data_IF_478310540111
#
_entry.id   IF_478310540111
#
_cell.length_a   1.000
_cell.length_b   1.000
_cell.length_c   1.000
_cell.angle_alpha   90.00
_cell.angle_beta   90.00
_cell.angle_gamma   90.00
#
_symmetry.space_group_name_H-M   'P 1'
#
loop_
_entity.id
_entity.type
_entity.pdbx_description
1 polymer ?
#
# COMPACT_ATOMS: atom_id res chain seq x y z
N UNK A 1 15.66 -4.18 10.74
CA UNK A 1 14.38 -4.42 10.82
C UNK A 1 13.88 -4.57 9.19
N UNK A 2 13.27 -6.08 9.43
CA UNK A 2 12.44 -6.24 8.19
C UNK A 2 11.76 -5.38 6.97
N UNK A 3 10.67 -4.38 8.46
CA UNK A 3 9.96 -3.06 7.57
C UNK A 3 10.63 -2.02 7.13
N UNK A 4 12.03 -1.77 7.46
CA UNK A 4 12.63 -0.80 6.48
C UNK A 4 13.38 -1.18 5.25
N UNK A 5 13.36 -2.82 5.42
CA UNK A 5 14.03 -3.06 4.48
C UNK A 5 13.21 -3.24 3.12
N UNK A 6 11.87 -3.52 3.80
CA UNK A 6 10.31 -3.36 2.03
C UNK A 6 10.13 -1.85 2.16
N UNK A 7 10.51 -0.90 2.95
CA UNK A 7 10.16 0.41 2.48
C UNK A 7 11.39 1.17 1.06
N UNK A 8 12.49 0.44 2.12
CA UNK A 8 13.90 0.90 0.61
C UNK A 8 13.72 0.31 -0.64
N UNK A 9 13.20 -1.37 -0.62
CA UNK A 9 12.73 -2.22 -1.68
C UNK A 9 11.59 -1.38 -2.82
N UNK A 10 10.49 -0.60 -1.98
CA UNK A 10 9.65 0.40 -2.58
C UNK A 10 9.82 1.46 -2.73
N UNK A 11 10.61 2.23 -2.27
CA UNK A 11 11.50 3.25 -2.60
C UNK A 11 11.86 3.11 -3.55
N UNK A 12 13.44 1.80 -4.11
CA UNK A 12 14.12 1.77 -5.14
C UNK A 12 13.01 1.44 -6.23
N UNK A 13 12.14 0.05 -6.44
CA UNK A 13 10.71 0.31 -7.12
C UNK A 13 10.51 1.18 -8.04
N UNK A 14 10.04 2.26 -6.63
CA UNK A 14 9.07 3.50 -7.45
C UNK A 14 10.13 4.60 -8.36
N UNK A 15 11.56 4.39 -7.55
CA UNK A 15 12.51 5.12 -8.85
C UNK A 15 12.54 4.44 -10.18
N UNK A 16 12.99 3.05 -10.15
CA UNK A 16 13.14 2.72 -11.53
C UNK A 16 11.52 2.38 -12.18
N UNK A 17 10.83 2.96 -11.68
CA UNK A 17 9.09 2.67 -12.14
C UNK A 17 8.71 1.27 -12.17
N UNK A 18 9.31 0.49 -11.61
CA UNK A 18 8.64 -0.74 -11.62
C UNK A 18 7.71 -1.12 -10.67
N UNK A 19 6.46 -1.13 -11.04
CA UNK A 19 5.24 -1.10 -10.34
C UNK A 19 5.07 -2.58 -9.44
N UNK A 20 5.15 -3.49 -10.43
CA UNK A 20 5.48 -4.83 -9.72
C UNK A 20 6.30 -5.14 -8.55
N UNK A 21 7.49 -4.91 -8.33
CA UNK A 21 8.47 -4.42 -7.42
C UNK A 21 7.71 -3.43 -6.22
N UNK A 22 7.09 -2.58 -6.71
CA UNK A 22 6.84 -1.62 -5.43
C UNK A 22 5.32 -2.38 -4.83
N UNK A 23 4.61 -2.83 -5.71
CA UNK A 23 3.50 -3.78 -5.06
C UNK A 23 4.11 -4.74 -4.30
N UNK A 24 5.18 -5.88 -4.64
CA UNK A 24 5.61 -6.88 -3.55
C UNK A 24 5.93 -5.96 -2.15
N UNK A 25 7.25 -4.94 -2.59
CA UNK A 25 7.69 -4.01 -1.28
C UNK A 25 6.24 -3.87 -0.41
N UNK A 26 4.89 -3.22 -1.06
CA UNK A 26 3.61 -3.06 0.09
C UNK A 26 3.21 -4.48 0.51
N UNK A 27 3.14 -5.24 0.02
CA UNK A 27 2.52 -6.44 0.26
C UNK A 27 4.17 -6.96 1.99
N UNK A 28 5.34 -7.38 1.35
CA UNK A 28 6.28 -7.25 2.60
C UNK A 28 6.31 -6.73 3.35
N UNK A 29 5.83 -5.25 3.28
CA UNK A 29 5.61 -4.30 4.50
C UNK A 29 4.78 -4.32 5.60
N UNK A 30 3.62 -4.87 4.71
CA UNK A 30 2.29 -5.26 5.41
C UNK A 30 2.46 -6.63 6.86
N UNK A 31 3.15 -7.52 5.98
CA UNK A 31 3.69 -8.55 6.36
C UNK A 31 4.02 -8.51 7.72
N UNK A 32 5.33 -7.68 7.48
CA UNK A 32 5.99 -7.27 8.69
C UNK A 32 5.60 -6.98 9.88
N UNK A 33 4.41 -5.85 9.51
CA UNK A 33 4.02 -5.18 10.59
C UNK A 33 3.26 -5.94 10.90
N UNK A 34 2.38 -6.95 10.55
CA UNK A 34 1.36 -7.39 11.10
C UNK A 34 2.29 -8.82 11.71
N UNK A 35 3.43 -9.55 11.42
CA UNK A 35 3.98 -10.22 12.09
C UNK A 35 4.49 -9.87 13.37
N UNK A 36 4.61 -8.69 13.79
CA UNK A 36 5.17 -7.67 14.85
C UNK A 36 4.20 -7.61 16.01
N UNK A 37 2.65 -8.09 15.49
CA UNK A 37 1.58 -8.12 16.39
C UNK A 37 1.57 -9.09 17.13
N UNK A 38 2.28 -10.29 16.97
CA UNK A 38 2.31 -11.83 17.44
C UNK A 38 0.65 -12.27 17.39
N UNK A 39 -0.29 -11.73 16.85
CA UNK A 39 -1.29 -12.25 16.65
C UNK A 39 -1.67 -12.90 15.74
N UNK A 40 -2.33 -14.53 15.90
CA UNK A 40 -2.17 -14.80 14.63
C UNK A 40 -3.40 -15.23 13.94
N UNK A 41 -4.27 -14.75 15.20
CA UNK A 41 -5.82 -14.40 14.68
C UNK A 41 -6.22 -13.28 13.66
N UNK A 42 -5.38 -12.02 14.09
CA UNK A 42 -5.30 -11.17 13.05
C UNK A 42 -4.86 -11.10 11.95
N UNK A 43 -3.28 -12.28 11.80
CA UNK A 43 -3.05 -12.76 10.71
C UNK A 43 -3.64 -13.40 9.54
N UNK A 44 -4.79 -14.60 10.05
CA UNK A 44 -5.66 -15.12 9.61
C UNK A 44 -6.91 -14.61 8.51
N UNK A 45 -6.79 -13.02 10.02
CA UNK A 45 -8.64 -12.26 9.24
C UNK A 45 -8.10 -11.52 7.90
N UNK A 46 -6.90 -10.98 8.09
CA UNK A 46 -5.53 -10.49 6.86
C UNK A 46 -6.00 -11.34 5.82
N UNK A 47 -5.12 -12.08 5.98
CA UNK A 47 -4.90 -13.86 5.09
C UNK A 47 -6.38 -13.53 4.07
N UNK A 48 -7.39 -13.94 4.49
CA UNK A 48 -9.12 -13.75 4.40
C UNK A 48 -9.16 -12.86 3.25
N UNK A 49 -8.75 -11.67 3.48
CA UNK A 49 -9.38 -10.55 2.76
C UNK A 49 -8.19 -9.75 1.86
N UNK A 50 -7.33 -10.24 2.18
CA UNK A 50 -5.96 -10.12 1.25
C UNK A 50 -5.90 -10.43 -0.34
N UNK A 51 -7.11 -11.36 -1.14
CA UNK A 51 -6.36 -11.88 -2.17
C UNK A 51 -7.36 -10.60 -3.09
N UNK A 52 -8.92 -10.02 -2.51
CA UNK A 52 -9.61 -9.04 -3.10
C UNK A 52 -8.56 -8.09 -3.25
N UNK A 53 -8.67 -7.54 -2.35
CA UNK A 53 -7.67 -6.11 -2.16
C UNK A 53 -6.07 -5.78 -2.72
N UNK A 54 -5.22 -7.52 -3.05
CA UNK A 54 -4.68 -7.82 -3.69
C UNK A 54 -4.40 -7.47 -5.24
N UNK A 55 -5.80 -7.74 -5.92
CA UNK A 55 -5.92 -7.84 -7.35
C UNK A 55 -6.75 -6.20 -7.55
N UNK A 56 -7.33 -5.84 -6.90
CA UNK A 56 -7.36 -3.98 -7.21
C UNK A 56 -6.34 -3.35 -7.09
N UNK A 57 -5.27 -3.42 -5.86
CA UNK A 57 -4.05 -2.82 -5.46
C UNK A 57 -3.10 -3.01 -6.82
N UNK A 58 -2.93 -4.25 -7.10
CA UNK A 58 -2.09 -4.23 -8.56
C UNK A 58 -2.30 -3.36 -9.60
N UNK A 59 -3.76 -3.50 -10.13
CA UNK A 59 -4.72 -2.43 -11.28
C UNK A 59 -3.96 -1.00 -10.76
N UNK A 60 -4.50 -0.86 -9.85
CA UNK A 60 -4.19 0.22 -9.20
C UNK A 60 -2.63 0.78 -9.82
N UNK A 61 -1.87 0.29 -8.72
CA UNK A 61 -0.25 0.78 -9.05
C UNK A 61 -0.04 0.39 -10.73
N UNK A 62 -0.36 -0.65 -11.21
CA UNK A 62 -0.07 -1.06 -12.74
C UNK A 62 -0.87 0.73 -13.43
N UNK A 63 -2.04 1.22 -13.02
CA UNK A 63 -2.30 2.20 -13.72
C UNK A 63 -1.78 3.58 -13.29
N UNK A 64 -1.13 4.00 -12.02
CA UNK A 64 -0.32 4.90 -11.23
C UNK A 64 1.49 4.73 -11.45
N UNK A 65 1.58 4.62 -12.95
CA UNK A 65 3.48 4.20 -12.92
C UNK A 65 4.34 5.50 -13.11
N UNK A 66 3.70 6.59 -13.26
CA UNK A 66 4.16 8.50 -12.94
C UNK A 66 3.66 8.74 -11.66
N UNK A 67 3.39 8.42 -10.77
CA UNK A 67 2.70 8.64 -9.28
C UNK A 67 3.62 7.51 -8.39
N UNK A 68 4.47 6.87 -8.45
CA UNK A 68 4.58 5.63 -7.66
C UNK A 68 5.86 6.26 -6.30
N UNK A 69 6.32 7.55 -6.66
CA UNK A 69 7.68 7.83 -5.76
C UNK A 69 6.47 8.47 -4.96
N UNK A 70 5.56 9.42 -5.14
CA UNK A 70 4.49 9.98 -4.44
C UNK A 70 4.16 9.30 -3.34
N UNK A 71 3.82 8.13 -3.59
CA UNK A 71 2.81 7.03 -2.81
C UNK A 71 3.76 6.58 -1.91
N UNK A 72 5.16 6.86 -1.57
CA UNK A 72 6.21 6.38 -0.49
C UNK A 72 5.88 7.56 0.48
N UNK A 73 5.52 8.42 0.41
CA UNK A 73 5.45 9.38 1.48
C UNK A 73 4.71 8.36 2.72
N UNK A 74 3.57 7.90 2.37
CA UNK A 74 2.65 7.66 3.61
C UNK A 74 3.15 6.62 4.02
N UNK A 75 4.27 5.62 3.79
CA UNK A 75 4.78 4.65 4.31
C UNK A 75 6.27 5.27 5.34
N UNK A 76 6.84 6.26 4.50
CA UNK A 76 7.84 6.90 5.25
C UNK A 76 7.18 7.23 6.69
N UNK A 77 6.27 8.37 6.36
CA UNK A 77 5.27 8.39 7.68
C UNK A 77 4.52 7.58 9.06
N UNK A 78 4.21 5.89 8.39
CA UNK A 78 4.47 5.50 9.28
C UNK A 78 5.72 4.78 10.09
N UNK A 79 6.88 5.03 8.88
CA UNK A 79 8.26 4.07 9.52
C UNK A 79 8.46 5.64 10.87
N UNK A 80 8.45 6.96 10.56
CA UNK A 80 8.28 7.76 11.46
C UNK A 80 7.29 7.80 12.76
N UNK A 81 6.45 7.69 12.27
CA UNK A 81 5.35 7.03 13.65
C UNK A 81 5.85 6.28 14.66
N UNK A 82 6.37 5.07 14.34
CA UNK A 82 7.00 4.06 14.70
C UNK A 82 8.53 4.34 15.49
N UNK A 83 9.05 4.74 15.42
CA UNK A 83 10.30 5.50 15.63
C UNK A 83 9.90 6.72 17.00
N UNK A 84 9.02 7.20 16.40
CA UNK A 84 8.48 8.62 17.40
C UNK A 84 7.36 7.56 18.77
N UNK A 85 6.66 6.57 18.43
CA UNK A 85 5.89 5.78 19.37
C UNK A 85 4.51 6.52 19.34
N UNK A 86 4.34 7.48 17.88
CA UNK A 86 3.31 8.03 17.52
C UNK A 86 2.22 7.04 17.03
N UNK A 87 1.63 5.89 17.25
CA UNK A 87 0.23 4.90 16.78
C UNK A 87 -0.13 5.39 16.14
N UNK A 88 -1.57 6.73 16.49
CA UNK A 88 -2.23 7.35 15.52
C UNK A 88 -1.98 8.06 14.84
N UNK A 89 -0.53 8.80 14.50
CA UNK A 89 -0.30 9.54 13.19
C UNK A 89 0.37 7.91 12.57
N UNK A 90 0.57 6.78 12.90
CA UNK A 90 0.84 5.72 11.81
C UNK A 90 -0.48 4.98 10.88
N UNK A 91 -1.66 5.29 12.21
CA UNK A 91 -2.97 4.59 11.52
C UNK A 91 -3.49 5.58 10.42
N UNK A 92 -3.21 7.44 10.64
CA UNK A 92 -3.45 8.14 9.83
C UNK A 92 -3.10 7.95 8.50
N UNK A 93 -1.89 7.51 8.77
CA UNK A 93 -1.20 7.92 7.53
C UNK A 93 -1.56 5.77 6.69
N UNK A 94 -1.93 5.25 7.18
CA UNK A 94 -2.55 4.28 6.65
C UNK A 94 -3.99 4.21 5.61
N UNK A 95 -4.69 4.71 7.02
CA UNK A 95 -6.22 5.50 6.39
C UNK A 95 -5.89 6.50 4.96
N UNK A 96 -4.76 7.51 5.01
CA UNK A 96 -4.64 8.26 3.92
C UNK A 96 -4.11 7.75 2.61
N UNK A 97 -3.25 6.94 2.74
CA UNK A 97 -2.96 5.69 1.59
C UNK A 97 -4.03 5.13 1.01
N UNK A 98 -4.67 4.46 2.29
CA UNK A 98 -5.79 3.57 1.52
C UNK A 98 -7.06 4.60 0.70
N UNK A 99 -7.38 5.76 1.15
CA UNK A 99 -8.08 6.80 0.70
C UNK A 99 -7.70 7.39 -1.12
N UNK A 100 -6.18 7.58 -0.48
CA UNK A 100 -5.47 8.05 -1.90
C UNK A 100 -5.67 7.22 -3.23
N UNK A 101 -5.39 5.66 -2.69
CA UNK A 101 -5.32 4.55 -3.76
C UNK A 101 -6.33 4.05 -4.29
N UNK A 102 -7.81 4.35 -3.52
CA UNK A 102 -9.07 4.35 -3.52
C UNK A 102 -9.73 5.38 -4.75
N UNK A 103 -9.25 6.65 -4.13
CA UNK A 103 -9.48 7.96 -5.38
C UNK A 103 -9.20 7.59 -6.41
N UNK A 104 -7.87 6.97 -6.13
CA UNK A 104 -7.08 6.93 -8.04
C UNK A 104 -7.45 6.05 -8.59
N UNK A 105 -8.46 4.61 -8.01
CA UNK A 105 -8.80 3.46 -8.44
C UNK A 105 -10.08 4.15 -9.32
N UNK A 106 -10.59 4.78 -8.45
CA UNK A 106 -12.24 5.16 -8.95
C UNK A 106 -12.00 6.35 -10.39
N UNK A 107 -11.05 6.98 -9.96
CA UNK A 107 -11.20 8.29 -11.23
C UNK A 107 -10.33 7.39 -12.34
N UNK A 108 -9.14 6.46 -12.35
CA UNK A 108 -8.82 5.67 -13.57
C UNK A 108 -10.11 4.64 -13.79
N UNK A 109 -10.59 3.80 -13.30
CA UNK A 109 -12.19 3.49 -13.77
C UNK A 109 -13.35 4.38 -14.24
N UNK A 110 -13.69 5.46 -13.86
CA UNK A 110 -14.47 6.42 -14.38
C UNK A 110 -14.07 6.96 -15.51
N UNK A 111 -12.38 6.89 -16.55
CA UNK A 111 -11.88 7.10 -16.91
C UNK A 111 -11.39 6.19 -18.49
N UNK A 112 -11.76 5.00 -17.77
CA UNK A 112 -11.60 3.50 -18.69
C UNK A 112 -12.61 3.02 -19.57
N UNK A 113 -12.78 2.66 -20.48
CA UNK A 113 -14.24 2.13 -21.27
C UNK A 113 -15.08 1.13 -20.24
N UNK A 114 -14.68 0.91 -19.40
CA UNK A 114 -15.71 0.56 -18.41
C UNK A 114 -16.74 1.42 -17.35
N UNK A 115 -16.15 2.89 -17.22
CA UNK A 115 -17.00 3.63 -17.09
C UNK A 115 -18.82 3.51 -17.44
N UNK A 116 -19.07 3.26 -18.23
CA UNK A 116 -19.92 2.85 -18.32
C UNK A 116 -21.34 1.66 -17.93
N UNK A 117 -20.02 1.16 -16.91
CA UNK A 117 -20.93 -0.30 -16.02
C UNK A 117 -20.93 0.40 -14.31
N UNK A 118 -20.01 1.38 -14.16
CA UNK A 118 -19.78 1.89 -12.78
C UNK A 118 -21.15 3.24 -12.44
N UNK A 119 -22.49 3.06 -12.52
CA UNK A 119 -23.51 3.95 -12.25
C UNK A 119 -23.82 3.83 -10.67
#
# INVERSE_FOLDING_TARGET
MELITAYDQMVQSARVNDGRGFYQAILDFAASGIAATKNPVLLQLIDGIMPNLRRLQYVAIALKADALEESTRYFKIIIDALETRDPEKGVAAIEAYIEAEQSFAIAALKNSPLAGYIG
#
